data_IF_267962475409
#
_entry.id   IF_267962475409
#
_cell.length_a   1.000
_cell.length_b   1.000
_cell.length_c   1.000
_cell.angle_alpha   90.00
_cell.angle_beta   90.00
_cell.angle_gamma   90.00
#
_symmetry.space_group_name_H-M   'P 1'
#
loop_
_entity.id
_entity.type
_entity.pdbx_description
1 polymer ?
#
# COMPACT_ATOMS: atom_id res chain seq x y z
N UNK A 1 -22.96 10.17 24.67
CA UNK A 1 -21.11 10.25 24.89
C UNK A 1 -20.55 11.09 24.52
N UNK A 2 -20.42 11.53 22.63
CA UNK A 2 -19.59 11.91 22.16
C UNK A 2 -19.31 13.18 22.83
N UNK A 3 -20.44 14.12 23.32
CA UNK A 3 -19.98 15.45 24.02
C UNK A 3 -19.43 15.12 25.21
N UNK A 4 -19.34 14.33 25.88
CA UNK A 4 -19.12 13.97 26.91
C UNK A 4 -18.21 13.82 27.52
N UNK A 5 -17.10 12.81 26.03
CA UNK A 5 -15.87 12.53 26.02
C UNK A 5 -14.98 13.45 25.63
N UNK A 6 -15.62 14.50 24.73
CA UNK A 6 -14.47 15.33 24.20
C UNK A 6 -14.66 16.75 25.45
N UNK A 7 -15.34 16.90 26.29
CA UNK A 7 -14.78 17.66 27.50
C UNK A 7 -13.84 16.94 28.48
N UNK A 8 -13.66 15.67 28.15
CA UNK A 8 -12.50 14.90 28.89
C UNK A 8 -11.15 14.87 27.99
N UNK A 9 -10.98 15.58 26.81
CA UNK A 9 -10.12 15.72 25.80
C UNK A 9 -9.18 16.77 26.28
N UNK A 10 -7.74 16.54 26.24
CA UNK A 10 -6.71 17.53 26.73
C UNK A 10 -6.80 19.01 25.60
N UNK A 11 -6.77 20.27 26.36
CA UNK A 11 -6.59 21.36 25.63
C UNK A 11 -5.54 21.36 24.72
N UNK A 12 -5.75 21.17 22.92
CA UNK A 12 -4.56 21.36 22.24
C UNK A 12 -3.52 22.20 22.53
N UNK A 13 -2.16 22.16 22.87
CA UNK A 13 -1.57 22.80 23.21
C UNK A 13 0.00 23.75 21.96
N UNK A 14 -0.33 23.04 20.87
CA UNK A 14 0.27 23.31 19.84
C UNK A 14 -0.49 23.06 18.44
N UNK A 15 -0.15 23.82 17.22
CA UNK A 15 -0.65 23.12 15.88
C UNK A 15 -0.30 21.84 15.95
N UNK A 16 0.84 21.21 16.11
CA UNK A 16 1.38 19.49 15.63
C UNK A 16 0.87 18.92 16.59
N UNK A 17 0.89 19.40 17.85
CA UNK A 17 0.35 18.30 18.94
C UNK A 17 -1.02 17.77 18.40
N UNK A 18 -0.76 16.20 18.04
CA UNK A 18 -2.33 15.44 18.35
C UNK A 18 -2.63 15.04 19.20
N UNK A 19 -4.51 15.31 18.94
CA UNK A 19 -4.74 15.03 20.21
C UNK A 19 -5.74 13.51 20.23
N UNK A 20 -5.34 13.24 21.28
CA UNK A 20 -6.14 11.45 21.62
C UNK A 20 -7.48 11.72 20.78
N UNK A 21 -7.65 10.42 20.27
CA UNK A 21 -9.14 10.59 19.75
C UNK A 21 -10.10 9.76 20.55
N UNK A 22 -11.31 9.98 20.62
CA UNK A 22 -12.23 10.10 21.50
C UNK A 22 -12.12 8.21 21.65
N UNK A 23 -12.37 8.02 23.38
CA UNK A 23 -12.41 6.33 23.27
C UNK A 23 -13.26 6.19 22.31
N UNK A 24 -13.88 4.44 21.85
CA UNK A 24 -15.38 4.01 21.63
C UNK A 24 -15.86 3.87 22.23
N UNK A 25 -17.55 4.24 21.72
CA UNK A 25 -18.54 3.19 22.85
C UNK A 25 -18.57 2.24 23.09
N UNK A 26 -18.43 1.95 24.42
CA UNK A 26 -19.09 0.34 24.84
C UNK A 26 -20.11 0.02 24.16
N UNK A 27 -20.46 -1.14 23.25
CA UNK A 27 -21.77 -1.57 23.04
C UNK A 27 -22.48 -2.72 23.48
N UNK A 28 -23.57 -2.06 24.24
CA UNK A 28 -23.77 -3.83 25.16
C UNK A 28 -24.95 -4.55 24.18
N UNK A 29 -25.26 -5.80 24.52
CA UNK A 29 -26.29 -6.50 23.57
C UNK A 29 -27.01 -6.01 23.15
N UNK A 30 -27.88 -5.25 24.32
CA UNK A 30 -29.54 -5.35 24.18
C UNK A 30 -29.43 -3.83 22.96
N UNK A 31 -28.70 -3.18 23.01
CA UNK A 31 -28.36 -2.07 22.13
C UNK A 31 -28.47 -2.95 20.63
N UNK A 32 -26.89 -3.17 20.48
CA UNK A 32 -26.58 -4.46 19.39
C UNK A 32 -27.92 -5.06 18.63
N UNK A 33 -28.77 -5.94 19.46
CA UNK A 33 -29.57 -6.42 19.02
C UNK A 33 -30.84 -6.15 18.84
N UNK A 34 -31.03 -4.88 19.32
CA UNK A 34 -32.18 -4.00 19.02
C UNK A 34 -31.89 -3.11 17.69
N UNK A 35 -30.39 -2.51 17.41
CA UNK A 35 -30.07 -2.21 16.07
C UNK A 35 -29.93 -3.49 14.69
N UNK A 36 -29.73 -4.61 15.18
CA UNK A 36 -29.66 -5.75 14.49
C UNK A 36 -31.52 -5.55 13.87
N UNK A 37 -32.07 -5.65 14.79
CA UNK A 37 -33.70 -6.19 14.36
C UNK A 37 -33.88 -4.98 13.83
N UNK A 38 -33.87 -3.91 14.08
CA UNK A 38 -34.41 -2.32 13.03
C UNK A 38 -33.50 -1.82 11.78
N UNK A 39 -32.68 -2.58 11.60
CA UNK A 39 -31.66 -2.12 10.43
C UNK A 39 -31.28 -3.08 9.56
N UNK A 40 -31.35 -2.88 8.04
CA UNK A 40 -31.05 -3.83 6.92
C UNK A 40 -29.49 -4.30 7.34
N UNK A 41 -28.22 -3.34 7.26
CA UNK A 41 -26.67 -3.51 7.20
C UNK A 41 -26.35 -2.95 8.29
N UNK A 42 -25.30 -3.28 8.78
CA UNK A 42 -24.69 -2.89 9.55
C UNK A 42 -23.27 -1.84 8.70
N UNK A 43 -23.10 -1.02 9.18
CA UNK A 43 -21.74 0.00 8.50
C UNK A 43 -20.94 0.59 10.02
N UNK A 44 -19.67 -0.03 9.94
CA UNK A 44 -19.37 0.73 10.89
C UNK A 44 -18.05 1.58 10.40
N UNK A 45 -17.40 1.93 10.99
CA UNK A 45 -16.30 2.87 10.60
C UNK A 45 -15.11 2.73 11.48
N UNK A 46 -13.90 2.59 11.06
CA UNK A 46 -12.60 2.77 11.93
C UNK A 46 -11.63 3.48 11.72
N UNK A 47 -11.52 4.15 12.65
CA UNK A 47 -10.77 5.97 12.43
C UNK A 47 -9.15 5.89 13.18
N UNK A 48 -8.49 6.25 11.79
CA UNK A 48 -6.80 6.79 12.36
C UNK A 48 -6.56 8.20 11.58
N UNK A 49 -5.60 8.80 12.76
CA UNK A 49 -4.88 9.96 12.01
C UNK A 49 -3.45 9.44 12.79
N UNK A 50 -2.65 10.40 11.52
CA UNK A 50 -1.30 10.35 12.08
C UNK A 50 -0.89 11.87 11.92
N UNK A 51 0.27 12.74 11.65
CA UNK A 51 0.60 13.70 11.76
C UNK A 51 2.21 13.86 11.67
N UNK A 52 2.64 15.32 11.14
CA UNK A 52 4.14 15.14 11.26
C UNK A 52 4.88 14.96 12.57
N UNK A 53 5.72 15.17 12.80
CA UNK A 53 6.83 14.66 13.56
C UNK A 53 6.55 13.92 14.57
N UNK A 54 5.61 12.96 14.51
CA UNK A 54 5.50 12.17 15.37
C UNK A 54 4.92 10.46 14.66
N UNK A 55 5.81 9.68 14.33
CA UNK A 55 5.77 8.07 14.24
C UNK A 55 4.30 7.51 14.72
N UNK A 56 4.01 6.20 14.53
CA UNK A 56 2.76 5.84 14.88
C UNK A 56 2.94 4.81 15.83
N UNK A 57 2.24 4.30 16.64
CA UNK A 57 2.63 3.27 17.64
C UNK A 57 2.00 1.89 17.30
N UNK A 58 1.95 0.88 17.52
CA UNK A 58 1.49 -0.33 17.62
C UNK A 58 0.36 -0.45 18.88
N UNK A 59 -0.02 -0.01 19.73
CA UNK A 59 -1.07 -0.20 20.72
C UNK A 59 -1.99 0.38 20.53
N UNK A 60 -2.82 0.11 19.91
CA UNK A 60 -4.30 1.26 20.02
C UNK A 60 -4.47 2.00 18.65
N UNK A 61 -3.24 1.80 17.79
CA UNK A 61 -3.11 3.06 16.22
C UNK A 61 -2.89 1.48 15.20
N UNK A 62 -1.51 1.35 15.03
CA UNK A 62 -1.28 0.15 14.12
C UNK A 62 -2.40 -1.32 14.68
N UNK A 63 -2.54 -1.52 15.49
CA UNK A 63 -3.15 -3.17 15.94
C UNK A 63 -4.79 -2.14 16.82
N UNK A 64 -5.71 -2.75 16.71
CA UNK A 64 -7.05 -2.09 17.12
C UNK A 64 -6.82 -2.00 18.65
N UNK A 65 -7.73 -1.38 19.53
CA UNK A 65 -8.08 -1.31 21.03
C UNK A 65 -9.09 -2.60 21.20
N UNK A 66 -8.90 -3.18 22.30
CA UNK A 66 -10.04 -4.34 23.04
C UNK A 66 -11.24 -3.55 23.12
N UNK A 67 -11.57 -2.50 23.21
CA UNK A 67 -13.15 -1.87 22.72
C UNK A 67 -13.58 -2.27 20.98
N UNK A 68 -12.72 -1.28 20.24
CA UNK A 68 -12.65 -2.06 18.65
C UNK A 68 -13.26 -2.93 18.36
N UNK A 69 -11.72 -4.09 18.75
CA UNK A 69 -12.78 -5.27 18.77
C UNK A 69 -13.60 -5.59 19.17
N UNK A 70 -14.27 -5.80 20.09
CA UNK A 70 -15.02 -6.11 21.08
C UNK A 70 -16.55 -5.45 20.35
N UNK A 71 -16.27 -4.28 19.46
CA UNK A 71 -17.36 -3.46 18.66
C UNK A 71 -17.83 -4.12 17.79
N UNK A 72 -16.55 -4.55 17.03
CA UNK A 72 -16.41 -5.22 15.69
C UNK A 72 -16.91 -7.04 15.82
N UNK A 73 -16.64 -7.80 16.55
CA UNK A 73 -17.15 -8.49 17.21
C UNK A 73 -18.64 -8.91 17.73
N UNK A 74 -19.11 -8.13 18.50
CA UNK A 74 -20.97 -7.97 18.96
C UNK A 74 -21.34 -7.63 17.72
N UNK A 75 -21.63 -6.66 16.64
CA UNK A 75 -22.10 -5.81 15.81
C UNK A 75 -22.28 -6.84 14.41
N UNK A 76 -20.79 -7.66 14.51
CA UNK A 76 -20.99 -8.78 13.21
C UNK A 76 -21.63 -10.11 13.88
N UNK A 77 -21.10 -10.13 14.82
CA UNK A 77 -22.26 -11.71 15.62
C UNK A 77 -23.94 -11.06 15.79
N UNK A 78 -24.22 -9.84 15.74
CA UNK A 78 -25.64 -9.38 16.14
C UNK A 78 -26.48 -9.38 14.60
N UNK A 79 -25.90 -8.61 13.83
CA UNK A 79 -26.34 -8.71 12.60
C UNK A 79 -26.27 -10.35 11.61
N UNK A 80 -24.96 -10.49 11.94
CA UNK A 80 -24.78 -12.04 11.35
C UNK A 80 -26.09 -13.26 12.09
N UNK A 81 -26.51 -13.52 13.30
CA UNK A 81 -27.47 -13.66 13.72
C UNK A 81 -28.82 -13.65 13.48
N UNK A 82 -29.07 -12.28 12.93
CA UNK A 82 -30.24 -11.86 12.17
C UNK A 82 -30.04 -12.21 10.56
N UNK A 83 -29.20 -12.73 9.92
CA UNK A 83 -28.82 -12.65 8.41
C UNK A 83 -28.86 -11.41 8.04
N UNK A 84 -27.98 -10.23 8.13
CA UNK A 84 -27.63 -9.23 7.78
C UNK A 84 -26.47 -9.12 7.42
N UNK A 85 -26.08 -8.41 6.48
CA UNK A 85 -24.69 -7.72 6.42
C UNK A 85 -24.26 -6.85 7.16
N UNK A 86 -22.02 -7.09 7.44
CA UNK A 86 -21.74 -5.86 7.96
C UNK A 86 -20.45 -5.26 7.31
N UNK A 87 -20.90 -3.80 7.32
CA UNK A 87 -20.01 -3.31 5.92
C UNK A 87 -18.40 -2.56 6.96
N UNK A 88 -17.64 -2.81 6.99
CA UNK A 88 -16.44 -2.06 8.03
C UNK A 88 -15.73 -0.95 6.85
N UNK A 89 -16.00 0.55 7.19
CA UNK A 89 -15.05 1.53 6.27
C UNK A 89 -13.76 1.96 7.59
N UNK A 90 -12.89 1.81 6.58
CA UNK A 90 -11.69 2.31 6.96
C UNK A 90 -11.02 3.60 6.94
N UNK A 91 -11.20 4.70 7.96
CA UNK A 91 -10.97 6.19 7.53
C UNK A 91 -10.05 6.26 8.24
N UNK A 92 -8.78 5.73 8.19
CA UNK A 92 -7.79 6.00 8.03
C UNK A 92 -6.32 6.16 6.97
N UNK A 93 -5.46 6.80 7.56
CA UNK A 93 -4.15 7.23 6.88
C UNK A 93 -3.12 6.72 6.53
N UNK A 94 -3.11 5.39 7.78
CA UNK A 94 -1.85 4.52 7.07
C UNK A 94 -2.18 3.29 7.75
N UNK A 95 -1.52 1.94 6.99
CA UNK A 95 -1.65 0.95 6.61
C UNK A 95 -2.18 0.22 8.60
N UNK A 96 -3.38 -0.52 9.21
CA UNK A 96 -3.48 -1.08 10.25
C UNK A 96 -3.45 -2.56 9.97
N UNK A 97 -3.67 -3.17 10.94
CA UNK A 97 -3.58 -5.00 11.13
C UNK A 97 -5.02 -5.20 10.37
N UNK A 98 -5.20 -5.88 10.09
CA UNK A 98 -6.71 -6.52 9.32
C UNK A 98 -6.86 -8.02 9.56
N UNK A 99 -5.63 -8.61 9.55
CA UNK A 99 -5.93 -10.15 9.93
C UNK A 99 -6.74 -10.74 10.67
N UNK A 100 -6.57 -10.30 11.53
CA UNK A 100 -7.30 -10.54 13.01
C UNK A 100 -9.05 -10.69 13.27
N UNK A 101 -9.47 -9.48 12.12
CA UNK A 101 -10.91 -9.52 12.17
C UNK A 101 -11.94 -9.22 10.73
N UNK A 102 -10.95 -9.28 9.61
CA UNK A 102 -11.30 -9.19 8.45
C UNK A 102 -12.35 -10.15 8.05
N UNK A 103 -12.15 -11.26 8.90
CA UNK A 103 -13.45 -12.24 8.43
C UNK A 103 -14.64 -12.05 9.16
N UNK A 104 -14.77 -11.16 10.08
CA UNK A 104 -16.03 -10.90 10.73
C UNK A 104 -16.76 -9.97 9.75
N UNK A 105 -16.43 -8.96 8.41
CA UNK A 105 -16.86 -8.00 7.55
C UNK A 105 -17.22 -9.05 6.63
N UNK A 106 -18.38 -8.43 5.48
CA UNK A 106 -19.20 -9.22 4.82
C UNK A 106 -18.41 -8.41 3.61
N UNK A 107 -18.07 -7.00 3.75
CA UNK A 107 -17.12 -6.13 3.00
C UNK A 107 -16.64 -5.06 3.55
N UNK A 108 -15.21 -4.65 2.99
CA UNK A 108 -14.27 -3.74 3.60
C UNK A 108 -13.67 -2.56 2.65
N UNK A 109 -14.32 -1.49 3.00
CA UNK A 109 -14.10 -0.10 2.13
C UNK A 109 -13.12 0.47 2.74
N UNK A 110 -12.04 0.96 1.60
CA UNK A 110 -10.82 1.57 2.49
C UNK A 110 -10.85 3.07 1.51
N UNK A 111 -11.52 4.01 1.75
CA UNK A 111 -11.70 4.89 1.39
C UNK A 111 -10.22 6.39 1.70
N UNK A 112 -9.28 5.96 2.68
CA UNK A 112 -8.61 6.68 3.22
C UNK A 112 -8.61 8.31 3.70
N UNK A 113 -8.40 9.01 3.55
CA UNK A 113 -8.67 10.17 4.33
C UNK A 113 -8.86 11.64 3.15
N UNK A 114 -10.20 10.86 2.50
CA UNK A 114 -10.52 11.69 1.28
C UNK A 114 -10.88 13.35 1.15
N UNK A 115 -10.19 13.99 2.34
CA UNK A 115 -10.59 15.56 2.41
C UNK A 115 -12.15 16.02 2.76
N UNK A 116 -12.63 16.94 2.39
CA UNK A 116 -13.69 17.56 2.90
C UNK A 116 -15.10 16.82 2.23
N UNK A 117 -14.59 16.01 0.78
CA UNK A 117 -15.85 15.30 -0.07
C UNK A 117 -15.70 13.76 0.46
N UNK A 118 -14.56 13.44 1.81
CA UNK A 118 -14.67 12.28 1.73
C UNK A 118 -16.31 11.07 1.45
N UNK A 119 -17.16 11.63 2.81
CA UNK A 119 -18.73 11.35 3.17
C UNK A 119 -18.92 11.05 1.88
N UNK A 120 -19.32 11.74 0.78
CA UNK A 120 -19.87 11.76 -0.40
C UNK A 120 -19.60 10.73 -1.23
N UNK A 121 -18.20 10.64 -1.19
CA UNK A 121 -17.56 9.60 -1.86
C UNK A 121 -17.27 8.59 -1.49
N UNK A 122 -17.48 7.61 0.01
CA UNK A 122 -18.21 6.80 0.47
C UNK A 122 -19.27 6.42 0.20
N UNK A 123 -20.72 7.27 -0.12
CA UNK A 123 -21.81 7.16 -0.43
C UNK A 123 -21.82 6.51 -1.92
N UNK A 124 -21.49 7.41 -2.63
CA UNK A 124 -20.94 6.81 -3.99
C UNK A 124 -20.84 5.31 -4.35
N UNK A 125 -19.78 5.29 -3.64
CA UNK A 125 -19.54 3.80 -3.76
C UNK A 125 -20.22 2.88 -2.83
N UNK A 126 -20.43 3.11 -1.95
CA UNK A 126 -21.59 2.36 -1.09
C UNK A 126 -22.89 1.95 -1.73
N UNK A 127 -23.51 2.96 -2.59
CA UNK A 127 -24.88 2.60 -3.50
C UNK A 127 -24.39 1.97 -5.00
N UNK A 128 -23.26 2.34 -5.33
CA UNK A 128 -22.61 1.64 -6.56
C UNK A 128 -22.85 2.47 -7.57
N UNK A 129 -23.09 3.55 -7.55
CA UNK A 129 -23.61 5.29 -8.31
C UNK A 129 -22.02 5.12 -9.21
N UNK A 130 -20.70 4.60 -8.18
CA UNK A 130 -19.46 4.66 -8.59
C UNK A 130 -18.95 3.55 -8.33
N UNK A 131 -18.45 2.55 -9.71
CA UNK A 131 -17.83 0.94 -8.79
C UNK A 131 -16.71 1.71 -8.18
N UNK A 132 -16.11 0.66 -7.59
CA UNK A 132 -14.77 0.89 -6.82
C UNK A 132 -13.93 0.42 -7.80
N UNK A 133 -12.35 1.48 -8.37
CA UNK A 133 -12.02 0.70 -8.85
C UNK A 133 -9.98 0.94 -8.53
N UNK A 134 -10.00 1.59 -7.03
CA UNK A 134 -9.14 1.83 -6.28
C UNK A 134 -7.83 0.56 -6.32
N UNK A 135 -6.79 0.81 -6.19
CA UNK A 135 -5.97 -0.54 -5.52
C UNK A 135 -5.17 0.02 -4.82
N UNK A 136 -4.63 -0.87 -3.94
CA UNK A 136 -3.93 -0.26 -2.77
C UNK A 136 -2.00 -0.10 -3.30
N UNK A 137 -1.66 0.89 -2.66
CA UNK A 137 -0.31 1.71 -3.30
C UNK A 137 1.12 1.14 -2.07
N UNK A 138 0.15 0.45 -1.21
CA UNK A 138 1.10 -0.09 -0.27
C UNK A 138 1.13 -1.37 0.39
N UNK A 139 1.85 -2.63 0.71
CA UNK A 139 1.40 -3.60 1.41
C UNK A 139 0.71 -3.64 2.32
N UNK A 140 -0.36 -4.39 2.80
CA UNK A 140 -0.78 -4.54 4.23
C UNK A 140 0.16 -5.95 4.92
N UNK A 141 0.67 -5.63 5.75
CA UNK A 141 0.95 -6.99 6.60
C UNK A 141 -0.04 -7.83 7.55
N UNK A 142 -0.04 -9.02 7.84
CA UNK A 142 -0.39 -9.77 8.59
C UNK A 142 -0.55 -9.07 10.04
N UNK A 143 0.80 -8.95 10.39
CA UNK A 143 0.84 -8.42 12.16
C UNK A 143 2.08 -7.34 11.41
N UNK A 144 3.05 -6.29 12.49
CA UNK A 144 4.07 -5.37 12.28
C UNK A 144 5.28 -6.32 11.90
N UNK A 145 5.71 -7.34 12.66
CA UNK A 145 6.94 -8.20 12.58
C UNK A 145 6.67 -8.43 11.05
N UNK A 146 6.33 -8.37 10.46
CA UNK A 146 6.32 -9.02 8.99
C UNK A 146 6.80 -7.79 8.14
N UNK A 147 7.36 -6.43 8.80
CA UNK A 147 7.55 -5.43 7.92
C UNK A 147 9.32 -5.58 8.37
N UNK A 148 9.63 -5.81 7.00
CA UNK A 148 11.16 -6.04 6.80
C UNK A 148 12.18 -5.24 7.91
N UNK A 149 11.47 -3.73 8.25
CA UNK A 149 12.43 -2.81 8.83
C UNK A 149 11.96 -2.90 10.07
N UNK A 150 10.84 -3.56 10.48
CA UNK A 150 10.29 -3.74 11.79
C UNK A 150 11.11 -3.47 13.35
N UNK A 151 12.63 -4.26 13.15
CA UNK A 151 13.44 -4.55 14.28
C UNK A 151 14.38 -2.99 14.00
N UNK A 152 14.70 -2.53 13.18
CA UNK A 152 15.37 -1.65 12.77
C UNK A 152 14.74 -0.20 12.81
N UNK A 153 13.25 -0.14 12.71
CA UNK A 153 12.69 1.27 12.66
C UNK A 153 12.32 1.47 14.30
N UNK A 154 12.01 2.74 14.42
CA UNK A 154 13.12 4.26 13.76
C UNK A 154 14.69 3.97 14.07
N UNK A 155 14.52 3.13 14.54
CA UNK A 155 16.33 3.32 14.57
C UNK A 155 16.80 3.51 15.85
N UNK A 156 18.43 3.44 16.21
CA UNK A 156 18.91 4.51 17.72
C UNK A 156 19.29 5.79 17.99
N UNK A 157 18.88 6.00 19.31
CA UNK A 157 19.98 7.29 19.04
C UNK A 157 21.18 7.11 19.58
N UNK A 158 22.00 8.79 18.78
CA UNK A 158 23.39 7.96 19.04
C UNK A 158 23.80 9.34 20.52
N UNK A 159 24.52 8.33 21.11
CA UNK A 159 25.10 8.28 22.80
C UNK A 159 25.87 9.56 22.41
N UNK A 160 25.81 10.81 23.27
CA UNK A 160 26.56 11.88 23.51
C UNK A 160 26.17 12.79 22.97
N UNK A 161 25.53 13.05 21.68
CA UNK A 161 25.04 13.88 20.66
C UNK A 161 23.64 14.73 21.48
N UNK A 162 24.28 15.87 21.34
CA UNK A 162 23.64 17.15 21.68
C UNK A 162 21.91 17.27 21.37
N UNK A 163 21.26 17.20 21.85
CA UNK A 163 19.90 17.45 21.49
C UNK A 163 19.92 19.00 21.57
N UNK A 164 19.15 18.92 19.88
CA UNK A 164 18.88 19.80 19.15
C UNK A 164 17.72 20.49 19.23
N UNK A 165 17.52 21.77 19.09
CA UNK A 165 15.99 22.01 18.63
C UNK A 165 15.76 22.32 17.10
N UNK A 166 15.32 21.49 16.30
CA UNK A 166 14.80 21.15 14.93
C UNK A 166 13.95 22.63 14.95
N UNK A 167 14.34 23.58 13.97
CA UNK A 167 13.36 24.69 13.65
C UNK A 167 13.57 25.51 14.80
N UNK A 168 14.04 25.53 15.91
CA UNK A 168 13.34 26.10 17.08
C UNK A 168 12.05 25.81 17.50
N UNK A 169 11.56 25.07 17.38
CA UNK A 169 9.96 24.61 18.03
C UNK A 169 10.72 23.45 18.62
N UNK A 170 11.02 21.98 17.84
CA UNK A 170 10.68 20.57 18.96
C UNK A 170 12.37 19.97 18.86
N UNK A 171 12.51 19.42 20.13
CA UNK A 171 13.65 18.69 20.69
C UNK A 171 13.43 17.75 19.65
N UNK A 172 14.96 17.52 18.98
CA UNK A 172 15.44 16.84 18.00
C UNK A 172 16.80 15.72 18.73
N UNK A 173 16.43 14.50 18.51
CA UNK A 173 17.83 13.47 19.33
C UNK A 173 18.49 13.16 18.55
N UNK A 174 19.59 13.41 17.91
CA UNK A 174 20.10 12.85 16.77
C UNK A 174 20.44 11.11 16.89
N UNK A 175 19.77 10.62 15.65
CA UNK A 175 19.53 9.03 15.86
C UNK A 175 19.98 8.51 14.08
N UNK A 176 20.32 6.93 14.06
CA UNK A 176 20.75 6.55 13.51
C UNK A 176 19.64 5.33 12.85
N UNK A 177 19.26 5.16 11.80
CA UNK A 177 18.90 4.29 10.94
C UNK A 177 19.58 3.60 9.86
N UNK A 178 19.47 2.16 9.85
CA UNK A 178 20.36 1.50 9.08
C UNK A 178 19.53 0.78 8.27
N UNK A 179 19.22 0.99 6.83
CA UNK A 179 18.53 0.20 5.82
C UNK A 179 18.77 -1.04 5.37
N UNK A 180 18.98 -2.05 6.60
CA UNK A 180 19.36 -3.64 6.25
C UNK A 180 18.37 -4.23 5.37
N UNK A 181 16.81 -3.57 5.30
CA UNK A 181 16.38 -3.99 4.36
C UNK A 181 16.60 -4.13 2.65
N UNK A 182 17.81 -2.85 2.29
CA UNK A 182 18.04 -2.71 1.20
C UNK A 182 17.22 -2.10 0.07
N UNK A 183 17.20 -3.04 -0.76
CA UNK A 183 16.24 -2.85 -2.52
C UNK A 183 14.82 -3.81 -1.82
N UNK A 184 14.75 -4.78 -0.78
CA UNK A 184 13.69 -5.45 -0.31
C UNK A 184 12.63 -4.68 0.53
N UNK A 185 12.44 -3.70 0.17
CA UNK A 185 11.48 -2.50 0.77
C UNK A 185 9.72 -3.13 0.00
N UNK A 186 9.06 -3.22 1.12
CA UNK A 186 6.82 -3.40 0.46
C UNK A 186 7.12 -4.81 -0.13
N UNK A 187 6.73 -5.31 -1.05
CA UNK A 187 6.37 -5.77 -1.76
C UNK A 187 8.15 -6.95 -2.38
N UNK A 188 8.98 -5.68 -2.82
CA UNK A 188 9.77 -6.73 -3.28
C UNK A 188 10.39 -7.72 -2.05
N UNK A 189 10.18 -7.11 -0.80
CA UNK A 189 10.91 -8.37 -0.05
C UNK A 189 9.26 -9.55 0.56
N UNK A 190 8.66 -8.91 0.03
CA UNK A 190 7.33 -9.76 0.41
C UNK A 190 7.16 -11.23 -0.92
N UNK A 191 7.22 -10.80 -1.91
CA UNK A 191 7.26 -11.58 -2.73
C UNK A 191 8.79 -12.61 -3.23
N UNK A 192 9.86 -11.63 -2.76
CA UNK A 192 11.18 -12.30 -2.78
C UNK A 192 11.19 -13.11 -1.60
N UNK A 193 10.81 -13.12 -0.62
CA UNK A 193 11.15 -14.28 0.63
C UNK A 193 9.87 -14.93 0.70
N UNK A 194 9.08 -14.64 0.23
CA UNK A 194 7.41 -15.67 0.11
C UNK A 194 6.72 -15.65 1.80
N UNK A 195 7.15 -14.29 2.17
CA UNK A 195 6.35 -13.31 3.16
C UNK A 195 4.46 -13.36 2.63
N UNK A 196 3.58 -13.86 3.16
CA UNK A 196 2.67 -13.60 3.12
C UNK A 196 1.94 -11.98 3.71
N UNK A 197 1.59 -11.32 2.86
CA UNK A 197 0.65 -10.28 3.32
C UNK A 197 -1.07 -10.78 3.57
N UNK A 198 -1.36 -9.64 4.16
CA UNK A 198 -3.03 -9.76 4.57
C UNK A 198 -3.46 -8.95 3.57
N UNK A 199 -2.92 -8.01 2.58
CA UNK A 199 -3.53 -7.31 1.05
C UNK A 199 -2.06 -7.30 0.68
N UNK A 200 -1.19 -7.60 -0.59
CA UNK A 200 -0.66 -7.27 -1.48
C UNK A 200 -0.64 -5.86 -2.13
N UNK A 201 0.43 -5.81 -2.64
CA UNK A 201 0.81 -4.50 -3.17
C UNK A 201 -0.47 -4.20 -4.88
N UNK A 202 -0.73 -3.81 -4.75
CA UNK A 202 -2.06 -3.33 -6.14
C UNK A 202 -3.03 -4.00 -6.02
N UNK A 203 -3.41 -5.17 -4.85
CA UNK A 203 -4.95 -5.39 -4.53
C UNK A 203 -5.73 -4.29 -4.35
N UNK A 204 -7.14 -4.82 -5.15
CA UNK A 204 -7.50 -3.93 -4.77
C UNK A 204 -9.33 -4.43 -5.91
N UNK A 205 -10.62 -4.46 -5.28
CA UNK A 205 -11.71 -4.89 -5.99
C UNK A 205 -12.13 -4.21 -6.54
N UNK A 206 -13.26 -4.99 -7.61
CA UNK A 206 -14.57 -4.04 -8.31
C UNK A 206 -15.90 -4.50 -7.79
N UNK A 207 -16.72 -4.03 -7.97
CA UNK A 207 -18.29 -4.85 -8.17
C UNK A 207 -18.61 -5.54 -9.84
N UNK A 208 -17.43 -5.08 -10.44
CA UNK A 208 -17.30 -5.99 -11.53
C UNK A 208 -16.03 -6.91 -11.68
N UNK A 209 -15.87 -7.98 -12.50
CA UNK A 209 -14.73 -9.13 -13.15
C UNK A 209 -14.20 -8.69 -14.05
N UNK A 210 -12.92 -8.40 -14.12
CA UNK A 210 -11.73 -8.41 -15.84
C UNK A 210 -11.43 -9.19 -16.25
N UNK A 211 -11.34 -9.83 -17.06
CA UNK A 211 -10.35 -10.58 -17.81
C UNK A 211 -9.40 -10.16 -18.76
N UNK A 212 -8.12 -11.07 -18.79
CA UNK A 212 -6.83 -10.46 -19.47
C UNK A 212 -6.55 -11.37 -20.32
N UNK A 213 -6.75 -10.67 -21.74
CA UNK A 213 -5.73 -11.87 -23.12
C UNK A 213 -4.80 -11.17 -23.54
N UNK A 214 -4.50 -12.02 -24.85
CA UNK A 214 -3.17 -11.23 -25.64
C UNK A 214 -2.99 -10.65 -25.58
N UNK A 215 -1.49 -10.93 -24.20
CA UNK A 215 -0.39 -10.54 -24.17
C UNK A 215 0.46 -10.85 -25.69
N UNK A 216 1.10 -9.87 -26.19
CA UNK A 216 2.01 -9.69 -27.05
C UNK A 216 3.57 -8.85 -26.53
N UNK A 217 4.47 -9.08 -27.16
CA UNK A 217 5.47 -8.22 -26.90
C UNK A 217 6.06 -8.33 -28.28
N UNK A 218 6.42 -6.64 -29.17
CA UNK A 218 7.05 -6.49 -30.09
C UNK A 218 8.07 -5.74 -29.41
N UNK A 219 9.12 -5.96 -30.50
CA UNK A 219 10.65 -5.63 -30.22
C UNK A 219 11.09 -4.36 -31.45
N UNK A 220 11.17 -3.35 -31.05
CA UNK A 220 10.94 -2.41 -32.06
C UNK A 220 12.14 -1.00 -31.39
N UNK A 221 12.90 -1.37 -31.42
CA UNK A 221 13.96 -0.24 -30.41
C UNK A 221 13.75 -0.30 -28.64
N UNK A 222 13.04 -0.83 -28.38
CA UNK A 222 12.57 -1.35 -26.50
C UNK A 222 11.31 -2.11 -26.90
N UNK A 223 10.88 -2.36 -26.07
CA UNK A 223 9.67 -3.81 -25.84
C UNK A 223 8.48 -3.40 -25.74
N UNK A 224 7.30 -3.46 -26.46
CA UNK A 224 6.31 -3.04 -26.73
C UNK A 224 5.37 -4.09 -26.44
N UNK A 225 4.49 -3.98 -24.96
CA UNK A 225 3.73 -4.78 -24.14
C UNK A 225 2.41 -4.15 -24.22
N UNK A 226 1.37 -4.96 -25.30
CA UNK A 226 0.54 -5.16 -25.41
C UNK A 226 -0.48 -6.34 -24.60
N UNK A 227 -1.54 -5.73 -23.97
CA UNK A 227 -2.68 -6.88 -23.22
C UNK A 227 -4.24 -6.41 -23.40
N UNK A 228 -5.09 -7.33 -23.94
CA UNK A 228 -6.80 -6.81 -24.04
C UNK A 228 -7.08 -7.04 -22.44
N UNK A 229 -7.66 -6.33 -22.16
CA UNK A 229 -8.54 -6.35 -20.81
C UNK A 229 -9.79 -6.18 -21.51
N UNK A 230 -10.62 -7.24 -20.69
CA UNK A 230 -12.19 -7.02 -20.78
C UNK A 230 -12.95 -6.97 -19.41
N UNK A 231 -14.37 -6.03 -19.83
CA UNK A 231 -14.96 -6.43 -18.49
C UNK A 231 -16.01 -7.52 -18.41
N UNK A 232 -15.74 -8.50 -17.75
CA UNK A 232 -16.30 -9.90 -18.09
C UNK A 232 -17.89 -9.91 -16.79
N UNK A 233 -18.30 -9.15 -16.02
CA UNK A 233 -18.81 -9.09 -14.69
C UNK A 233 -20.36 -8.23 -15.93
N UNK A 234 -20.92 -7.52 -15.00
CA UNK A 234 -22.59 -7.72 -15.40
C UNK A 234 -22.58 -6.10 -15.09
N UNK A 235 -22.19 -4.94 -14.33
CA UNK A 235 -21.88 -3.41 -14.16
C UNK A 235 -20.39 -2.92 -14.59
N UNK A 236 -20.94 -1.61 -15.25
CA UNK A 236 -19.62 -1.08 -16.05
C UNK A 236 -18.61 -0.81 -15.08
N UNK A 237 -17.16 -0.63 -15.21
CA UNK A 237 -16.45 -0.35 -14.20
C UNK A 237 -14.84 0.16 -14.55
N UNK A 238 -13.79 0.02 -14.23
CA UNK A 238 -12.41 0.32 -14.31
C UNK A 238 -11.53 -0.81 -14.07
N UNK A 239 -10.45 -0.94 -14.68
CA UNK A 239 -9.32 -1.59 -13.96
C UNK A 239 -8.07 -0.95 -14.32
N UNK A 240 -7.08 -1.44 -13.10
CA UNK A 240 -6.27 -0.98 -12.45
C UNK A 240 -5.25 -2.41 -13.10
N UNK A 241 -4.54 -2.25 -14.71
CA UNK A 241 -3.34 -3.02 -14.89
C UNK A 241 -1.99 -2.50 -14.43
N UNK A 242 -1.47 -3.80 -14.14
CA UNK A 242 0.08 -3.79 -13.41
C UNK A 242 0.89 -4.64 -14.11
N UNK A 243 1.76 -4.12 -15.15
CA UNK A 243 2.97 -4.36 -15.40
C UNK A 243 4.27 -4.57 -14.11
N UNK A 244 4.99 -6.24 -14.11
CA UNK A 244 5.99 -6.32 -13.50
C UNK A 244 7.06 -7.42 -14.19
N UNK A 245 8.36 -6.74 -13.69
CA UNK A 245 8.91 -7.27 -14.78
C UNK A 245 10.40 -8.14 -13.45
N UNK A 246 10.23 -9.39 -14.09
CA UNK A 246 11.22 -10.46 -13.41
C UNK A 246 12.20 -10.59 -14.09
N UNK A 247 14.05 -9.55 -13.71
CA UNK A 247 15.18 -9.75 -14.54
C UNK A 247 15.71 -11.02 -14.29
N UNK A 248 17.06 -11.28 -15.58
CA UNK A 248 17.13 -12.90 -15.05
C UNK A 248 17.99 -12.60 -13.83
N UNK A 249 18.26 -14.08 -13.69
CA UNK A 249 19.51 -14.57 -12.76
C UNK A 249 20.40 -13.96 -13.56
N UNK A 250 21.71 -13.65 -12.70
CA UNK A 250 22.83 -12.78 -13.05
C UNK A 250 23.77 -12.24 -11.43
N UNK A 251 24.58 -11.43 -11.71
CA UNK A 251 25.46 -11.37 -10.57
C UNK A 251 25.08 -9.88 -9.75
N UNK A 252 24.08 -9.06 -10.18
CA UNK A 252 23.10 -8.02 -9.37
C UNK A 252 22.36 -9.02 -8.30
N UNK A 253 22.42 -8.71 -7.10
CA UNK A 253 21.19 -9.26 -6.68
C UNK A 253 19.60 -8.13 -6.65
N UNK A 254 18.56 -9.10 -7.34
CA UNK A 254 16.84 -8.38 -7.23
C UNK A 254 16.13 -8.74 -6.83
N UNK A 255 15.09 -7.89 -6.59
CA UNK A 255 14.02 -8.77 -5.95
C UNK A 255 13.03 -9.37 -7.13
N UNK A 256 12.36 -10.57 -6.31
CA UNK A 256 11.49 -11.48 -7.63
C UNK A 256 10.74 -11.01 -8.66
N UNK A 257 10.68 -9.42 -8.54
CA UNK A 257 9.97 -8.74 -9.76
C UNK A 257 9.40 -7.45 -8.97
N UNK A 258 9.70 -6.61 -10.13
CA UNK A 258 9.09 -4.86 -9.75
C UNK A 258 8.39 -4.67 -10.80
N UNK A 259 7.16 -3.65 -10.34
CA UNK A 259 6.22 -2.94 -11.04
C UNK A 259 7.32 -1.99 -12.33
N UNK A 260 7.00 -1.77 -13.28
CA UNK A 260 7.86 -1.50 -14.35
C UNK A 260 6.68 -0.71 -15.50
N UNK A 261 5.06 -0.81 -14.99
CA UNK A 261 4.00 -0.02 -15.97
C UNK A 261 3.01 -0.44 -15.08
N UNK A 262 2.01 0.92 -15.19
CA UNK A 262 0.74 1.14 -15.25
C UNK A 262 -0.39 1.83 -15.90
N UNK A 263 -1.22 0.83 -16.10
CA UNK A 263 -2.27 1.23 -16.91
C UNK A 263 -3.81 1.58 -15.88
N UNK A 264 -4.84 2.16 -16.34
CA UNK A 264 -6.03 2.58 -15.88
C UNK A 264 -7.11 2.35 -17.17
N UNK A 265 -8.16 1.55 -17.08
CA UNK A 265 -8.88 1.48 -18.70
C UNK A 265 -9.42 2.76 -18.40
N UNK A 266 -10.66 3.37 -19.62
CA UNK A 266 -11.49 3.69 -19.33
C UNK A 266 -12.60 3.63 -18.34
N UNK A 267 -14.13 3.63 -18.45
CA UNK A 267 -15.04 2.70 -17.89
C UNK A 267 -15.32 1.73 -19.30
N UNK A 268 -15.29 0.71 -18.94
CA UNK A 268 -16.12 -0.61 -19.64
C UNK A 268 -17.39 -1.03 -19.23
N UNK A 269 -18.29 -0.92 -20.04
CA UNK A 269 -19.54 -1.37 -19.95
C UNK A 269 -19.39 -2.95 -19.92
N UNK A 270 -20.26 -4.04 -19.53
CA UNK A 270 -20.10 -5.21 -19.55
C UNK A 270 -19.91 -5.31 -21.11
N UNK A 271 -18.64 -6.51 -21.17
CA UNK A 271 -18.53 -7.56 -22.45
C UNK A 271 -17.88 -6.56 -22.87
N UNK A 272 -17.51 -4.57 -22.58
CA UNK A 272 -16.17 -3.95 -23.43
C UNK A 272 -15.11 -4.63 -23.35
N UNK A 273 -13.99 -4.02 -24.11
CA UNK A 273 -12.75 -4.58 -24.41
C UNK A 273 -11.94 -3.18 -24.45
N UNK A 274 -10.32 -2.95 -24.02
CA UNK A 274 -9.54 -2.07 -24.12
C UNK A 274 -8.17 -3.37 -24.08
N UNK A 275 -7.71 -2.30 -25.36
CA UNK A 275 -6.09 -2.48 -25.32
C UNK A 275 -5.25 -1.58 -24.62
N UNK A 276 -4.50 -2.12 -23.79
CA UNK A 276 -3.59 -1.56 -23.01
C UNK A 276 -2.09 -1.67 -23.56
N UNK A 277 -1.34 -0.90 -23.99
CA UNK A 277 0.38 -0.57 -24.09
C UNK A 277 0.88 -0.02 -23.02
N UNK A 278 1.93 -0.87 -23.08
CA UNK A 278 3.29 -0.49 -22.16
C UNK A 278 4.27 -0.81 -22.94
N UNK A 279 5.54 0.34 -22.70
CA UNK A 279 6.84 0.38 -23.13
C UNK A 279 7.83 0.60 -22.02
N UNK A 280 8.73 -0.59 -22.22
CA UNK A 280 9.82 -0.84 -22.11
C UNK A 280 10.83 -0.70 -22.78
N UNK A 281 12.10 0.48 -21.94
CA UNK A 281 13.30 0.51 -22.39
C UNK A 281 14.58 -0.25 -21.29
N UNK A 282 15.96 -0.32 -22.19
CA UNK A 282 16.62 -0.76 -21.18
C UNK A 282 17.01 0.03 -19.85
N UNK A 283 17.03 1.30 -19.44
CA UNK A 283 16.45 1.74 -18.65
C UNK A 283 15.54 1.36 -17.68
N UNK A 284 14.21 1.41 -17.70
CA UNK A 284 13.58 0.60 -16.86
C UNK A 284 13.94 -0.59 -16.60
N UNK A 285 14.95 -1.30 -17.23
CA UNK A 285 15.14 -3.09 -16.69
C UNK A 285 16.35 -2.84 -16.00
N UNK A 286 17.06 -1.61 -15.46
CA UNK A 286 18.13 -1.46 -15.14
C UNK A 286 18.45 -1.45 -13.55
N UNK A 287 19.48 -2.88 -13.12
CA UNK A 287 19.88 -2.08 -11.46
C UNK A 287 21.00 -1.36 -11.32
N UNK A 288 21.36 -1.14 -10.12
CA UNK A 288 22.47 -0.63 -10.08
C UNK A 288 23.29 -0.78 -9.39
N UNK A 289 24.35 -1.32 -10.06
CA UNK A 289 25.71 -1.85 -9.56
C UNK A 289 26.92 -0.90 -9.11
N UNK A 290 26.88 -1.54 -7.91
CA UNK A 290 28.26 0.04 -6.76
C UNK A 290 29.46 -0.52 -7.28
N UNK A 291 30.11 -1.50 -7.30
CA UNK A 291 31.35 -1.81 -7.69
C UNK A 291 31.75 -1.28 -9.04
N UNK A 292 30.59 -0.77 -9.77
CA UNK A 292 30.85 -0.41 -11.09
C UNK A 292 30.57 0.94 -11.14
N UNK A 293 29.98 2.00 -10.24
CA UNK A 293 28.94 2.74 -10.10
C UNK A 293 27.69 3.49 -11.07
N UNK A 294 27.37 2.21 -11.65
CA UNK A 294 26.57 1.85 -12.98
C UNK A 294 25.04 1.37 -13.03
N UNK A 295 24.00 1.75 -13.76
CA UNK A 295 23.37 1.38 -13.61
C UNK A 295 23.17 0.23 -15.06
N UNK A 296 22.54 -0.84 -14.87
CA UNK A 296 22.84 -2.23 -15.99
C UNK A 296 21.77 -2.98 -15.78
N UNK A 297 21.53 -3.14 -17.58
CA UNK A 297 20.32 -4.17 -17.62
C UNK A 297 20.79 -5.08 -18.13
N UNK A 298 21.35 -6.11 -16.98
CA UNK A 298 21.93 -7.17 -17.44
C UNK A 298 21.04 -8.09 -18.66
N UNK A 299 21.97 -8.59 -19.63
CA UNK A 299 21.53 -9.71 -20.38
C UNK A 299 20.75 -10.84 -20.21
N UNK A 300 19.64 -11.78 -20.87
CA UNK A 300 19.47 -12.48 -20.09
C UNK A 300 17.75 -12.44 -20.97
N UNK A 301 16.71 -13.46 -19.99
CA UNK A 301 15.70 -13.31 -20.35
C UNK A 301 14.87 -12.78 -19.32
N UNK A 302 14.45 -12.07 -19.59
CA UNK A 302 13.31 -11.26 -18.68
C UNK A 302 11.95 -11.53 -19.18
N UNK A 303 11.30 -12.02 -17.81
CA UNK A 303 9.66 -12.53 -17.97
C UNK A 303 8.80 -11.14 -17.45
N UNK A 304 8.08 -10.73 -18.22
CA UNK A 304 6.83 -10.00 -17.93
C UNK A 304 5.82 -10.96 -17.53
N UNK A 305 5.59 -10.20 -16.61
CA UNK A 305 4.16 -10.38 -15.65
C UNK A 305 3.07 -9.54 -15.51
N UNK A 306 1.86 -9.51 -16.29
CA UNK A 306 0.58 -8.43 -16.09
C UNK A 306 -0.50 -9.23 -14.79
N UNK A 307 -0.47 -8.32 -14.54
CA UNK A 307 -1.87 -8.82 -12.97
C UNK A 307 -2.16 -8.03 -12.80
N UNK A 308 -3.57 -8.07 -12.18
CA UNK A 308 -4.67 -7.16 -11.38
C UNK A 308 -4.26 -6.83 -9.93
N UNK A 309 -3.24 -7.70 -9.47
CA UNK A 309 -2.02 -7.20 -8.42
C UNK A 309 -0.72 -7.64 -8.21
N UNK A 310 0.13 -7.58 -7.09
CA UNK A 310 1.24 -8.28 -7.70
C UNK A 310 1.39 -9.51 -6.94
N UNK A 311 0.19 -10.03 -7.00
CA UNK A 311 0.33 -11.76 -6.42
C UNK A 311 -1.09 -12.40 -7.33
N UNK A 312 -2.02 -10.97 -7.53
CA UNK A 312 -3.04 -11.79 -9.03
C UNK A 312 -2.52 -11.75 -10.23
N UNK A 313 -1.63 -12.62 -10.92
CA UNK A 313 -1.04 -12.61 -12.20
C UNK A 313 -2.24 -13.31 -13.17
N UNK A 314 -2.40 -12.77 -14.00
CA UNK A 314 -3.38 -12.71 -15.34
C UNK A 314 -2.73 -12.87 -16.49
N UNK A 315 -1.38 -12.95 -17.05
CA UNK A 315 -0.67 -13.01 -18.18
C UNK A 315 0.49 -12.81 -17.73
N UNK A 316 1.42 -14.01 -18.74
CA UNK A 316 2.77 -14.11 -18.61
C UNK A 316 3.16 -13.87 -19.99
N UNK A 317 4.58 -13.13 -19.99
CA UNK A 317 5.39 -13.45 -21.58
C UNK A 317 6.70 -13.45 -21.22
N UNK A 318 8.29 -13.63 -22.12
CA UNK A 318 9.14 -12.98 -21.45
C UNK A 318 9.65 -12.62 -23.13
N UNK A 319 10.21 -11.90 -22.91
CA UNK A 319 11.65 -11.31 -24.35
C UNK A 319 12.98 -11.66 -23.90
N UNK A 320 13.97 -11.55 -24.69
CA UNK A 320 15.02 -11.66 -24.38
C UNK A 320 16.29 -10.22 -24.52
N UNK A 321 16.63 -10.23 -23.81
CA UNK A 321 17.98 -9.02 -23.51
C UNK A 321 19.12 -9.64 -24.32
N UNK A 322 19.42 -9.67 -25.62
CA UNK A 322 20.77 -10.03 -26.29
C UNK A 322 21.95 -10.32 -25.57
N UNK A 323 22.21 -9.20 -24.74
CA UNK A 323 23.32 -8.48 -24.54
C UNK A 323 23.10 -7.34 -23.36
N UNK A 324 24.04 -7.10 -22.18
CA UNK A 324 24.05 -6.52 -21.12
C UNK A 324 23.96 -4.88 -22.01
N UNK A 325 23.51 -4.47 -21.35
CA UNK A 325 23.55 -2.21 -21.54
C UNK A 325 23.76 -1.79 -20.27
N UNK A 326 25.04 -0.85 -20.58
CA UNK A 326 25.47 0.22 -19.51
C UNK A 326 24.51 1.15 -20.02
N UNK A 327 23.17 1.30 -19.18
CA UNK A 327 22.72 2.57 -19.40
C UNK A 327 22.97 4.26 -19.07
N UNK A 328 23.64 4.09 -17.78
CA UNK A 328 24.87 5.39 -17.31
C UNK A 328 25.56 4.32 -16.35
N UNK A 329 26.97 5.16 -16.53
CA UNK A 329 28.13 4.65 -15.78
C UNK A 329 28.89 6.01 -15.77
N UNK A 330 30.08 5.86 -14.45
CA UNK A 330 30.76 7.06 -14.23
C UNK A 330 30.11 7.89 -13.43
N UNK A 331 29.00 7.29 -12.39
CA UNK A 331 27.92 8.23 -11.31
C UNK A 331 29.30 8.36 -10.67
N UNK A 332 29.09 9.18 -9.90
CA UNK A 332 30.23 9.70 -8.57
C UNK A 332 29.22 8.34 -7.48
N UNK A 333 30.47 8.32 -6.81
CA UNK A 333 29.91 6.71 -6.27
C UNK A 333 30.26 7.75 -5.02
N UNK A 334 28.61 7.35 -4.10
CA UNK A 334 27.96 8.28 -3.26
C UNK A 334 28.55 7.68 -1.82
N UNK A 335 28.71 6.60 -2.15
CA UNK A 335 29.36 6.19 -0.93
C UNK A 335 30.02 6.62 0.22
N UNK A 336 29.39 6.77 1.78
CA UNK A 336 30.32 6.91 2.92
C UNK A 336 31.60 7.38 2.65
N UNK A 337 32.16 6.19 2.41
CA UNK A 337 33.99 6.17 1.88
C UNK A 337 34.48 6.89 0.80
N UNK A 338 33.51 7.09 0.36
CA UNK A 338 34.10 8.13 -1.23
C UNK A 338 33.76 9.80 -0.88
N UNK A 339 33.34 9.87 0.36
CA UNK A 339 32.79 11.02 0.49
C UNK A 339 33.52 11.99 1.55
N UNK A 340 34.77 12.25 0.98
CA UNK A 340 35.92 13.28 1.83
C UNK A 340 35.12 14.36 2.87
N UNK A 341 34.03 14.96 2.61
CA UNK A 341 33.51 16.34 3.19
C UNK A 341 32.15 15.61 3.99
N UNK A 342 31.35 14.78 4.04
CA UNK A 342 30.42 14.22 4.96
C UNK A 342 29.25 15.43 4.44
N UNK A 343 29.18 15.74 3.15
CA UNK A 343 28.10 16.40 2.15
C UNK A 343 27.06 15.74 2.30
N UNK A 344 25.51 16.43 2.67
CA UNK A 344 24.70 16.29 2.70
C UNK A 344 23.43 15.75 1.39
N UNK A 345 23.11 14.82 0.91
CA UNK A 345 22.57 14.55 -0.73
C UNK A 345 21.30 15.77 -1.16
N UNK A 346 20.83 16.71 0.04
CA UNK A 346 20.09 17.65 -0.56
C UNK A 346 20.83 19.15 -1.60
N UNK A 347 22.21 19.42 -1.40
CA UNK A 347 22.75 20.13 -1.50
C UNK A 347 23.99 19.70 -2.46
N UNK A 348 23.37 19.48 -4.15
CA UNK A 348 24.27 19.73 -5.14
C UNK A 348 23.50 18.94 -6.38
N UNK A 349 23.58 19.88 -7.85
CA UNK A 349 22.82 20.36 -8.89
C UNK A 349 22.08 19.22 -9.13
#
# INVERSE_FOLDING_TARGET
>A
YIAGEKLKLPKKKSFFELVPPLPEMPLDSDLLDGAAVANDIALLTIGRNSGEFQDRELKGDFYLTEVERAMIDGVSSAFHRAGKKVVVILNIGNVIETASWRGQADAILLPWQGGQEAGNAVVDVLTGDVNPSGKLPTTFPIRYEDVPSSDTFPGIEIPGEEISIAGGLLKAKPSRVEYEDDIFVGYRYYDTFDVSPAYEFGYGLSYTRFDYSDITIAANGGFSITVTVTNAGAVAGREVIQLYVTAPEGNLVKPAKELKGFSKTSELPPGASETVTFELSSNDLASFHDDRAAWISEGGEYLVSVGASSRDIRSVASFILEKEVVVADNLIDLSPDTNPEGLPLSMRP
#
